data_IF_898289149953
#
_entry.id   IF_898289149953
#
_cell.length_a   1.000
_cell.length_b   1.000
_cell.length_c   1.000
_cell.angle_alpha   90.00
_cell.angle_beta   90.00
_cell.angle_gamma   90.00
#
_symmetry.space_group_name_H-M   'P 1'
#
loop_
_entity.id
_entity.type
_entity.pdbx_description
1 polymer ?
#
# COMPACT_ATOMS: atom_id res chain seq x y z
N UNK A 1 20.64 -2.67 -1.98
CA UNK A 1 18.55 -3.35 -1.82
C UNK A 1 17.79 -2.12 -1.02
N UNK A 2 16.92 -1.67 -1.18
CA UNK A 2 16.21 -0.28 -0.81
C UNK A 2 15.21 -0.80 0.28
N UNK A 3 15.66 -0.17 1.85
CA UNK A 3 14.55 -0.15 2.76
C UNK A 3 13.42 0.84 2.88
N UNK A 4 12.55 0.53 3.70
CA UNK A 4 11.10 1.17 3.87
C UNK A 4 11.73 2.46 4.82
N UNK A 5 12.00 3.66 4.68
CA UNK A 5 12.52 4.87 5.36
C UNK A 5 11.19 4.71 6.08
N UNK A 6 11.55 4.98 7.70
CA UNK A 6 10.79 5.00 9.25
C UNK A 6 10.38 5.97 9.32
N UNK A 7 9.44 6.43 9.37
CA UNK A 7 8.50 7.64 9.22
C UNK A 7 8.32 8.16 11.36
N UNK A 8 8.36 9.34 11.92
CA UNK A 8 8.18 9.56 13.29
C UNK A 8 6.61 10.30 13.32
N UNK A 9 5.78 10.22 12.46
CA UNK A 9 4.15 11.30 12.44
C UNK A 9 3.77 9.98 12.02
N UNK A 10 2.60 10.14 12.54
CA UNK A 10 1.07 9.39 12.36
C UNK A 10 0.90 9.34 11.35
N UNK A 11 0.44 9.09 9.74
CA UNK A 11 -0.01 8.82 8.18
C UNK A 11 -1.89 9.01 8.95
N UNK A 12 -2.03 10.43 8.01
CA UNK A 12 -3.23 10.71 7.95
C UNK A 12 -4.40 10.32 7.01
N UNK A 13 -5.55 10.34 6.67
CA UNK A 13 -6.54 9.61 5.70
C UNK A 13 -6.99 11.09 5.20
N UNK A 14 -6.59 12.68 5.20
CA UNK A 14 -6.90 13.76 4.34
C UNK A 14 -6.73 13.78 3.27
N UNK A 15 -5.59 12.74 2.38
CA UNK A 15 -5.08 13.13 0.86
C UNK A 15 -6.15 11.70 0.65
N UNK A 16 -6.96 11.19 1.04
CA UNK A 16 -8.22 10.51 0.52
C UNK A 16 -9.63 11.15 0.50
N UNK A 17 -9.80 10.19 -0.66
CA UNK A 17 -11.36 10.76 -1.16
C UNK A 17 -12.39 9.36 -0.34
N UNK A 18 -13.74 9.77 -0.58
CA UNK A 18 -14.93 9.35 0.61
C UNK A 18 -14.51 7.42 -0.67
N UNK A 19 -14.30 7.04 -1.16
CA UNK A 19 -14.28 5.46 -1.80
C UNK A 19 -12.98 5.34 -1.42
N UNK A 20 -12.21 5.47 -1.42
CA UNK A 20 -10.57 4.93 -0.26
C UNK A 20 -10.94 4.86 0.56
N UNK A 21 -10.77 5.82 1.43
CA UNK A 21 -11.69 5.32 2.90
C UNK A 21 -12.33 4.54 2.97
N UNK A 22 -13.46 4.10 2.74
CA UNK A 22 -14.51 3.31 2.14
C UNK A 22 -13.51 2.54 1.89
N UNK A 23 -12.49 1.80 0.91
CA UNK A 23 -12.37 0.76 0.73
C UNK A 23 -10.60 0.20 1.89
N UNK A 24 -10.25 1.40 2.52
CA UNK A 24 -9.63 1.03 3.79
C UNK A 24 -10.04 0.67 5.03
N UNK A 25 -11.52 1.23 5.07
CA UNK A 25 -11.96 1.07 6.28
C UNK A 25 -12.62 -0.66 6.44
N UNK A 26 -12.93 -1.24 4.64
CA UNK A 26 -12.93 -2.88 4.33
C UNK A 26 -11.65 -3.67 4.77
N UNK A 27 -11.07 -3.27 4.19
CA UNK A 27 -9.26 -3.85 3.77
C UNK A 27 -8.42 -4.20 4.85
N UNK A 28 -8.54 -2.97 5.32
CA UNK A 28 -6.57 -2.48 5.65
C UNK A 28 -7.54 -1.60 6.94
N UNK A 29 -6.56 -1.34 8.04
CA UNK A 29 -6.45 -1.47 9.53
C UNK A 29 -5.21 -1.35 10.23
N UNK A 30 -4.86 -0.07 11.04
CA UNK A 30 -3.56 -0.36 11.27
C UNK A 30 -3.54 0.02 12.76
N UNK A 31 -3.18 -0.63 13.90
CA UNK A 31 -3.42 -0.40 15.18
C UNK A 31 -2.09 -0.61 15.45
N UNK A 32 -1.91 -0.13 16.92
CA UNK A 32 -0.59 -0.16 18.12
C UNK A 32 0.28 -1.41 17.67
N UNK A 33 -0.18 -2.49 17.84
CA UNK A 33 0.44 -4.11 17.71
C UNK A 33 0.08 -4.55 16.30
N UNK A 34 -0.67 -4.29 15.47
CA UNK A 34 -0.84 -5.21 14.45
C UNK A 34 -1.83 -4.07 13.39
N UNK A 35 -1.45 -4.89 11.99
CA UNK A 35 -2.24 -4.43 10.97
C UNK A 35 -3.24 -5.55 10.33
N UNK A 36 -4.81 -5.05 10.38
CA UNK A 36 -5.67 -5.95 10.17
C UNK A 36 -5.23 -5.83 8.33
N UNK A 37 -5.57 -7.34 7.11
CA UNK A 37 -5.57 -6.76 6.35
C UNK A 37 -6.86 -7.61 5.73
N UNK A 38 -7.77 -7.59 4.77
CA UNK A 38 -8.90 -8.55 5.07
C UNK A 38 -9.30 -9.33 5.73
N UNK A 39 -9.55 -8.60 7.05
CA UNK A 39 -9.73 -9.17 8.41
C UNK A 39 -8.66 -10.32 8.74
N UNK A 40 -7.82 -10.34 8.15
CA UNK A 40 -6.66 -11.42 9.13
C UNK A 40 -5.48 -9.92 9.35
N UNK A 41 -5.23 -10.33 10.88
CA UNK A 41 -4.60 -9.41 11.70
C UNK A 41 -2.97 -10.00 11.62
N UNK A 42 -2.13 -9.53 11.28
CA UNK A 42 -0.53 -9.75 11.27
C UNK A 42 0.35 -8.84 12.20
N UNK A 43 0.96 -9.35 13.10
CA UNK A 43 1.82 -8.28 13.94
C UNK A 43 2.49 -7.68 13.08
N UNK A 44 3.36 -6.32 13.50
CA UNK A 44 3.76 -5.50 12.95
C UNK A 44 5.76 -5.95 12.47
N UNK A 45 5.88 -6.78 13.67
CA UNK A 45 7.27 -7.87 13.50
C UNK A 45 7.17 -8.77 12.46
N UNK A 46 6.26 -8.86 12.47
CA UNK A 46 6.56 -10.32 11.08
C UNK A 46 6.33 -9.74 9.62
N UNK A 47 6.36 -8.50 9.05
CA UNK A 47 6.65 -8.15 8.06
C UNK A 47 8.12 -7.84 7.81
N UNK A 48 8.80 -8.37 6.62
CA UNK A 48 9.83 -8.44 6.18
C UNK A 48 9.89 -7.53 5.09
N UNK A 49 9.02 -7.31 3.81
CA UNK A 49 9.49 -7.36 2.63
C UNK A 49 7.71 -6.54 2.45
N UNK A 50 8.10 -5.21 1.53
CA UNK A 50 6.52 -5.06 1.09
C UNK A 50 6.67 -4.80 -0.89
N UNK A 51 6.20 -5.14 -1.42
CA UNK A 51 6.25 -5.16 -2.83
C UNK A 51 5.02 -4.23 -3.07
N UNK A 52 5.49 -3.54 -4.27
CA UNK A 52 4.02 -2.60 -4.69
C UNK A 52 4.60 -3.18 -6.66
N UNK A 53 3.51 -3.30 -7.24
CA UNK A 53 3.61 -3.35 -8.88
C UNK A 53 2.44 -2.01 -8.92
N UNK A 54 2.40 -2.12 -10.23
CA UNK A 54 1.58 -0.68 -11.13
C UNK A 54 1.31 -2.33 -11.73
N UNK A 55 -0.22 -1.72 -11.54
CA UNK A 55 -1.03 -2.91 -12.20
C UNK A 55 -1.42 -2.63 -13.94
N UNK A 56 -0.68 -3.68 -14.73
CA UNK A 56 -0.81 -3.61 -16.20
C UNK A 56 -2.41 -3.42 -16.24
N UNK A 57 -2.77 -2.61 -17.29
CA UNK A 57 -3.94 -2.63 -18.46
C UNK A 57 -3.57 -2.51 -19.19
N UNK A 58 -4.47 -3.08 -20.20
CA UNK A 58 -4.81 -3.20 -21.94
C UNK A 58 -4.64 -1.83 -22.16
N UNK A 59 -3.36 -1.93 -23.37
CA UNK A 59 -3.06 -0.42 -23.67
C UNK A 59 -4.34 -0.10 -24.87
N UNK A 60 -5.16 -0.14 -25.25
CA UNK A 60 -6.12 -0.40 -26.66
C UNK A 60 -6.98 0.77 -26.39
N UNK A 61 -7.25 1.52 -27.34
CA UNK A 61 -8.17 2.80 -27.89
C UNK A 61 -9.04 2.95 -26.82
N UNK A 62 -9.52 1.82 -26.68
CA UNK A 62 -10.95 1.49 -25.49
C UNK A 62 -11.23 1.80 -23.96
N UNK A 63 -9.53 1.37 -23.89
CA UNK A 63 -8.88 1.50 -22.54
C UNK A 63 -8.50 3.05 -21.86
N UNK A 64 -8.34 4.22 -23.18
CA UNK A 64 -8.22 5.45 -22.79
C UNK A 64 -9.66 6.37 -22.26
N UNK A 65 -10.92 5.85 -23.09
CA UNK A 65 -12.21 6.64 -22.59
C UNK A 65 -12.68 5.68 -21.15
N UNK A 66 -12.56 4.30 -20.89
CA UNK A 66 -12.87 4.17 -19.38
C UNK A 66 -12.02 5.01 -18.81
N UNK A 67 -10.57 5.14 -18.93
CA UNK A 67 -9.46 5.81 -18.17
C UNK A 67 -9.83 6.98 -17.71
N UNK A 68 -10.49 8.35 -18.54
CA UNK A 68 -10.88 9.43 -18.16
C UNK A 68 -12.58 9.56 -17.62
N UNK A 69 -13.55 8.22 -18.16
CA UNK A 69 -14.65 8.75 -17.72
C UNK A 69 -15.17 7.83 -16.60
N UNK A 70 -14.10 7.12 -15.96
CA UNK A 70 -15.04 5.77 -14.98
C UNK A 70 -14.29 5.52 -13.94
N UNK A 71 -12.97 5.21 -14.41
CA UNK A 71 -12.22 4.97 -13.28
C UNK A 71 -10.74 6.00 -13.04
N UNK A 72 -10.58 6.76 -12.51
CA UNK A 72 -9.42 7.64 -12.51
C UNK A 72 -8.35 7.05 -11.80
N UNK A 73 -7.06 7.37 -12.87
CA UNK A 73 -5.67 7.05 -12.11
C UNK A 73 -4.76 6.11 -12.31
N UNK A 74 -4.14 5.75 -12.22
CA UNK A 74 -2.50 4.56 -11.90
C UNK A 74 -3.21 3.95 -11.05
N UNK A 75 -3.29 2.57 -11.21
CA UNK A 75 -3.53 1.84 -9.89
C UNK A 75 -2.19 0.66 -9.60
N UNK A 76 -2.41 0.15 -8.48
CA UNK A 76 -1.54 -0.86 -7.46
C UNK A 76 -1.46 -1.69 -6.89
N UNK A 77 -0.90 -2.45 -6.91
CA UNK A 77 -0.72 -4.14 -5.99
C UNK A 77 -0.09 -4.14 -4.94
N UNK A 78 -0.39 -3.78 -3.87
CA UNK A 78 0.09 -3.63 -2.30
C UNK A 78 0.99 -5.06 -2.16
N UNK A 79 2.11 -5.50 -2.07
CA UNK A 79 1.97 -7.03 -1.36
C UNK A 79 2.60 -6.90 -0.36
N UNK A 80 2.29 -7.77 1.06
CA UNK A 80 2.86 -7.77 2.30
C UNK A 80 3.49 -8.97 2.87
N UNK A 81 4.09 -9.07 2.46
CA UNK A 81 5.19 -10.66 2.87
C UNK A 81 5.54 -10.44 4.71
N UNK A 82 5.40 -11.74 5.11
CA UNK A 82 5.40 -11.96 6.52
C UNK A 82 5.69 -13.65 6.90
N UNK A 83 7.10 -13.50 6.54
CA UNK A 83 7.90 -14.78 6.45
C UNK A 83 7.26 -16.04 5.39
N UNK A 84 6.65 -16.71 5.65
CA UNK A 84 5.63 -18.06 4.40
C UNK A 84 4.30 -17.44 4.09
N UNK A 85 3.85 -16.23 4.94
CA UNK A 85 2.63 -15.69 4.56
C UNK A 85 2.73 -14.02 3.59
N UNK A 86 1.32 -14.04 2.75
CA UNK A 86 1.24 -12.61 2.45
C UNK A 86 0.25 -12.57 2.28
N UNK A 87 -0.34 -11.24 2.34
CA UNK A 87 -1.36 -10.47 2.37
C UNK A 87 -1.14 -9.60 1.31
N UNK A 88 -2.16 -9.15 0.25
CA UNK A 88 -2.17 -8.49 -0.87
C UNK A 88 -3.22 -7.73 -1.04
N UNK A 89 -3.23 -6.18 -0.96
CA UNK A 89 -4.29 -5.48 -1.70
C UNK A 89 -4.05 -4.90 -2.93
N UNK A 90 -5.27 -5.39 -4.15
CA UNK A 90 -4.78 -5.03 -5.26
C UNK A 90 -6.11 -3.67 -5.61
N UNK A 91 -5.16 -3.44 -6.97
CA UNK A 91 -6.23 -2.61 -8.21
C UNK A 91 -6.33 -1.23 -7.11
N UNK A 92 -5.64 -1.05 -5.83
CA UNK A 92 -5.54 0.31 -5.33
C UNK A 92 -4.96 1.81 -5.89
N UNK A 93 -5.40 2.81 -5.33
CA UNK A 93 -5.12 4.04 -5.67
C UNK A 93 -3.68 4.28 -5.45
N UNK A 94 -2.74 5.17 -5.78
CA UNK A 94 -1.99 5.94 -5.74
C UNK A 94 -1.46 6.08 -4.13
N UNK A 95 -2.70 7.27 -3.93
CA UNK A 95 -3.19 7.57 -2.24
C UNK A 95 -2.86 6.47 -1.53
N UNK A 96 -3.71 5.31 -1.69
CA UNK A 96 -4.55 4.39 -0.71
C UNK A 96 -3.05 3.62 -0.81
N UNK A 97 -2.25 3.35 -2.17
CA UNK A 97 -0.68 2.50 -1.51
C UNK A 97 0.23 3.22 -0.70
N UNK A 98 0.26 4.77 -0.70
CA UNK A 98 0.96 5.62 -0.30
C UNK A 98 0.62 5.68 1.16
N UNK A 99 -0.62 5.38 1.47
CA UNK A 99 -1.31 5.31 3.10
C UNK A 99 -0.93 3.87 3.49
N UNK A 100 -1.10 2.92 3.06
CA UNK A 100 -0.80 1.87 3.49
C UNK A 100 1.00 2.26 3.56
N UNK A 101 1.93 2.11 2.65
CA UNK A 101 3.57 2.10 2.73
C UNK A 101 3.77 3.17 4.06
N UNK A 102 2.97 3.77 4.26
CA UNK A 102 3.58 5.10 5.30
C UNK A 102 2.80 4.67 7.07
N UNK A 103 1.96 3.87 6.90
CA UNK A 103 1.81 3.16 7.87
C UNK A 103 2.68 1.95 8.80
N UNK A 104 2.81 1.21 6.68
CA UNK A 104 4.39 -0.01 7.67
C UNK A 104 5.15 0.99 8.28
N UNK A 105 5.91 1.53 7.24
CA UNK A 105 7.07 2.80 7.97
C UNK A 105 7.05 3.57 9.01
N UNK A 106 5.58 4.05 9.78
CA UNK A 106 5.06 4.06 10.88
C UNK A 106 5.43 3.07 11.93
N UNK A 107 4.61 2.35 11.93
CA UNK A 107 4.89 1.28 12.83
C UNK A 107 5.42 -0.46 12.64
N UNK A 108 5.95 -0.12 11.75
CA UNK A 108 7.23 -1.13 11.65
C UNK A 108 8.43 -0.46 12.43
N UNK A 109 8.98 -1.89 13.41
CA UNK A 109 10.20 -1.48 13.90
C UNK A 109 11.26 -1.75 13.73
N UNK A 110 11.51 -2.99 12.22
CA UNK A 110 12.48 -3.21 11.93
C UNK A 110 12.47 -2.46 10.36
N UNK A 111 14.23 -3.10 10.16
CA UNK A 111 14.37 -2.89 8.43
C UNK A 111 13.26 -3.69 7.48
N UNK A 112 12.46 -3.18 6.86
CA UNK A 112 11.39 -3.42 5.90
C UNK A 112 12.14 -3.54 4.45
N UNK A 113 12.22 -4.33 3.50
CA UNK A 113 12.68 -4.60 2.28
C UNK A 113 11.24 -4.00 1.35
N UNK A 114 11.98 -2.66 0.42
CA UNK A 114 10.80 -2.58 -0.04
C UNK A 114 11.25 -2.62 -1.57
N UNK A 115 10.04 -3.02 -2.45
CA UNK A 115 10.49 -2.94 -3.99
C UNK A 115 9.18 -2.53 -4.37
N UNK A 116 9.22 -1.75 -5.28
CA UNK A 116 8.48 -0.80 -6.41
C UNK A 116 8.91 0.71 -6.98
N UNK A 117 8.08 1.05 -7.23
CA UNK A 117 8.23 2.72 -7.58
C UNK A 117 9.01 3.49 -7.02
N UNK A 118 10.03 4.05 -6.98
CA UNK A 118 10.69 5.24 -6.16
C UNK A 118 10.05 5.95 -5.72
N UNK A 119 9.01 6.82 -6.63
CA UNK A 119 8.33 7.94 -6.06
C UNK A 119 7.18 7.85 -5.20
N UNK A 120 6.84 6.72 -4.87
CA UNK A 120 5.61 5.97 -3.98
C UNK A 120 6.40 6.22 -2.20
N UNK A 121 7.39 5.96 -1.79
CA UNK A 121 7.62 5.90 -0.37
C UNK A 121 9.07 6.54 -0.04
N UNK A 122 9.40 7.09 0.95
CA UNK A 122 11.45 7.12 1.06
C UNK A 122 11.12 6.08 1.46
N UNK A 123 12.94 5.69 0.76
CA UNK A 123 13.40 4.41 1.13
C UNK A 123 15.36 5.01 1.46
N UNK A 124 15.43 4.36 2.21
CA UNK A 124 17.25 4.37 2.41
C UNK A 124 17.80 2.80 1.60
N UNK A 125 19.11 3.04 1.56
CA UNK A 125 20.10 1.80 1.13
C UNK A 125 20.18 0.96 2.58
#
# INVERSE_FOLDING_TARGET
MAYLQRINYRPNTDNLNDAEKNYLAQHFEAYGAEIVINGQPIAWQLIDTVEVAKAARASGVSGWIVKKLVMGGDRYHVGIYCGRDEAVLINVTLNVAQYILKNIAYYGGQSITYTGPADLVGVTE
#
